data_IF_433964876969
#
_entry.id   IF_433964876969
#
_cell.length_a   1.000
_cell.length_b   1.000
_cell.length_c   1.000
_cell.angle_alpha   90.00
_cell.angle_beta   90.00
_cell.angle_gamma   90.00
#
_symmetry.space_group_name_H-M   'P 1'
#
loop_
_entity.id
_entity.type
_entity.pdbx_description
1 polymer ?
#
# COMPACT_ATOMS: atom_id res chain seq x y z
N UNK A 1 45.60 -46.33 7.58
CA UNK A 1 47.19 -45.66 7.60
C UNK A 1 46.43 -44.40 7.07
N UNK A 2 47.00 -43.26 7.65
CA UNK A 2 46.96 -41.53 7.83
C UNK A 2 47.41 -41.34 6.90
N UNK A 3 47.00 -40.75 5.50
CA UNK A 3 47.83 -39.82 4.70
C UNK A 3 48.06 -38.07 5.20
N UNK A 4 49.21 -37.75 5.92
CA UNK A 4 49.39 -36.59 5.83
C UNK A 4 49.54 -35.57 4.79
N UNK A 5 49.73 -35.80 4.02
CA UNK A 5 49.70 -34.53 2.68
C UNK A 5 49.31 -35.83 1.56
N UNK A 6 48.41 -35.56 0.77
CA UNK A 6 47.55 -36.03 -0.77
C UNK A 6 47.77 -35.02 -1.93
N UNK A 7 48.34 -35.04 -2.85
CA UNK A 7 48.49 -34.45 -4.00
C UNK A 7 47.69 -34.83 -4.68
N UNK A 8 46.53 -34.55 -5.77
CA UNK A 8 46.16 -35.74 -6.48
C UNK A 8 45.92 -34.68 -7.64
N UNK A 9 46.44 -34.95 -9.05
CA UNK A 9 46.38 -34.12 -10.40
C UNK A 9 45.74 -34.44 -11.27
N UNK A 10 44.57 -35.29 -10.38
CA UNK A 10 43.56 -35.88 -11.65
C UNK A 10 42.33 -35.74 -10.53
N UNK A 11 41.37 -36.32 -11.18
CA UNK A 11 39.87 -37.10 -10.42
C UNK A 11 39.78 -37.35 -9.57
N UNK A 12 39.63 -36.68 -7.96
CA UNK A 12 39.28 -37.92 -6.78
C UNK A 12 37.83 -38.27 -6.81
N UNK A 13 37.49 -39.16 -6.90
CA UNK A 13 35.77 -39.86 -7.01
C UNK A 13 35.74 -40.96 -5.91
N UNK A 14 34.50 -40.40 -4.87
CA UNK A 14 34.31 -40.70 -3.55
C UNK A 14 32.63 -41.48 -3.78
N UNK A 15 32.61 -42.69 -3.38
CA UNK A 15 31.18 -43.12 -3.14
C UNK A 15 29.99 -43.13 -2.07
N UNK A 16 30.66 -42.78 -0.89
CA UNK A 16 30.38 -42.53 -0.11
C UNK A 16 30.52 -41.16 0.55
N UNK A 17 30.26 -40.64 2.18
CA UNK A 17 30.60 -39.32 2.20
C UNK A 17 31.89 -38.56 2.04
N UNK A 18 31.95 -37.63 2.48
CA UNK A 18 33.63 -37.03 2.20
C UNK A 18 33.21 -35.92 2.93
N UNK A 19 34.11 -36.23 4.37
CA UNK A 19 34.20 -35.09 5.46
C UNK A 19 35.76 -34.24 5.50
N UNK A 20 35.37 -33.37 5.13
CA UNK A 20 36.64 -32.15 5.42
C UNK A 20 36.17 -31.33 6.62
N UNK A 21 37.13 -31.64 7.57
CA UNK A 21 37.22 -31.01 9.22
C UNK A 21 38.17 -29.65 9.12
N UNK A 22 38.56 -29.47 8.40
CA UNK A 22 38.63 -27.52 8.20
C UNK A 22 38.66 -27.27 6.70
N UNK A 23 39.13 -26.35 6.22
CA UNK A 23 38.36 -25.22 5.10
C UNK A 23 38.87 -26.08 3.88
N UNK A 24 37.65 -26.03 3.18
CA UNK A 24 37.61 -26.46 1.43
C UNK A 24 37.88 -25.41 0.59
N UNK A 25 39.19 -25.10 -0.06
CA UNK A 25 38.94 -24.35 -1.04
C UNK A 25 38.52 -24.70 -2.33
N UNK A 26 37.47 -24.04 -2.94
CA UNK A 26 37.31 -24.10 -4.42
C UNK A 26 37.96 -23.40 -5.55
N UNK A 27 38.70 -23.35 -6.29
CA UNK A 27 38.80 -22.63 -7.17
C UNK A 27 38.39 -22.37 -8.60
N UNK A 28 37.20 -23.12 -8.16
CA UNK A 28 36.24 -23.73 -9.69
C UNK A 28 35.00 -23.34 -9.13
N UNK A 29 34.44 -23.60 -10.13
CA UNK A 29 32.77 -23.68 -9.63
C UNK A 29 32.72 -25.19 -9.00
N UNK A 30 31.81 -24.76 -8.25
CA UNK A 30 31.44 -26.41 -7.03
C UNK A 30 29.75 -26.32 -7.46
N UNK A 31 29.39 -27.79 -7.74
CA UNK A 31 28.11 -28.14 -8.36
C UNK A 31 27.66 -29.14 -7.25
N UNK A 32 26.37 -28.52 -6.50
CA UNK A 32 25.40 -29.32 -5.61
C UNK A 32 24.13 -29.88 -6.59
N UNK A 33 24.19 -31.16 -6.57
CA UNK A 33 23.32 -31.57 -7.53
C UNK A 33 21.71 -31.49 -6.49
N UNK A 34 21.82 -32.22 -5.20
CA UNK A 34 20.73 -32.05 -4.05
C UNK A 34 20.96 -30.76 -3.32
N UNK A 35 21.62 -29.30 -3.42
CA UNK A 35 21.72 -28.02 -2.71
C UNK A 35 22.91 -28.38 -1.68
N UNK A 36 22.68 -27.51 -0.90
CA UNK A 36 23.71 -27.02 0.07
C UNK A 36 22.73 -26.92 1.58
N UNK A 37 23.53 -27.49 2.52
CA UNK A 37 22.66 -27.53 4.00
C UNK A 37 24.16 -26.90 4.85
N UNK A 38 23.56 -25.61 4.62
CA UNK A 38 24.53 -24.17 5.81
C UNK A 38 24.24 -24.65 7.29
N UNK A 39 23.71 -25.44 7.55
CA UNK A 39 23.05 -25.44 8.76
C UNK A 39 23.31 -24.07 10.02
N UNK A 40 22.74 -23.61 9.43
CA UNK A 40 22.09 -21.91 10.03
C UNK A 40 23.34 -21.13 9.72
N UNK A 41 24.36 -21.45 9.42
CA UNK A 41 25.61 -20.70 8.87
C UNK A 41 25.43 -19.40 8.00
N UNK A 42 26.20 -18.58 7.54
CA UNK A 42 25.87 -17.55 6.44
C UNK A 42 26.38 -17.54 5.60
N UNK A 43 26.63 -16.99 4.15
CA UNK A 43 27.35 -17.28 3.23
C UNK A 43 27.67 -15.84 3.23
N UNK A 44 28.83 -15.66 2.99
CA UNK A 44 29.54 -14.52 3.14
C UNK A 44 29.92 -13.83 1.38
N UNK A 45 30.34 -12.73 1.33
CA UNK A 45 30.99 -12.29 0.47
C UNK A 45 30.11 -13.02 -1.00
N UNK A 46 28.92 -12.97 -1.32
CA UNK A 46 27.78 -13.34 -1.97
C UNK A 46 27.58 -12.04 -3.07
N UNK A 47 28.24 -11.77 -4.51
CA UNK A 47 28.21 -10.68 -5.16
C UNK A 47 26.76 -10.64 -5.71
N UNK A 48 26.08 -9.23 -5.73
CA UNK A 48 24.57 -8.93 -6.14
C UNK A 48 24.25 -9.92 -7.58
N UNK A 49 22.85 -10.45 -7.13
CA UNK A 49 22.61 -11.22 -8.27
C UNK A 49 21.48 -10.63 -8.87
N UNK A 50 21.20 -11.07 -10.03
CA UNK A 50 20.68 -10.05 -11.30
C UNK A 50 18.96 -10.17 -10.58
N UNK A 51 18.08 -9.04 -10.48
CA UNK A 51 17.18 -8.90 -9.67
C UNK A 51 16.31 -8.06 -10.83
N UNK A 52 17.11 -7.97 -12.63
CA UNK A 52 16.05 -7.13 -13.34
C UNK A 52 14.84 -7.99 -14.05
N UNK A 53 14.41 -9.19 -14.04
CA UNK A 53 13.81 -10.19 -14.49
C UNK A 53 13.27 -10.77 -13.41
N UNK A 54 12.04 -11.74 -13.73
CA UNK A 54 11.17 -12.26 -13.53
C UNK A 54 11.54 -14.02 -13.41
N UNK A 55 12.37 -14.10 -14.82
CA UNK A 55 12.69 -15.35 -14.39
C UNK A 55 14.84 -15.90 -13.90
N UNK A 56 15.23 -14.75 -13.12
CA UNK A 56 16.19 -14.73 -12.74
C UNK A 56 16.13 -15.97 -11.53
N UNK A 57 17.74 -16.79 -11.57
CA UNK A 57 17.15 -17.93 -10.27
C UNK A 57 19.20 -17.37 -9.76
N UNK A 58 19.18 -15.78 -9.71
CA UNK A 58 20.66 -15.21 -9.02
C UNK A 58 20.08 -15.38 -7.56
N UNK A 59 20.82 -15.67 -6.21
CA UNK A 59 20.61 -15.68 -5.35
C UNK A 59 20.55 -13.98 -4.52
N UNK A 60 20.00 -13.58 -3.81
CA UNK A 60 20.43 -11.72 -3.19
C UNK A 60 20.80 -11.58 -2.19
N UNK A 61 21.95 -11.34 -2.17
CA UNK A 61 22.57 -10.61 -1.32
C UNK A 61 21.59 -9.73 -0.26
N UNK A 62 22.17 -9.44 1.17
CA UNK A 62 21.93 -8.37 2.08
C UNK A 62 21.67 -6.63 1.47
N UNK A 63 22.57 -6.45 0.95
CA UNK A 63 23.02 -5.47 0.45
C UNK A 63 21.65 -4.78 -0.38
N UNK A 64 21.02 -5.81 -1.69
CA UNK A 64 19.86 -5.82 -2.39
C UNK A 64 18.71 -5.54 -1.22
N UNK A 65 18.64 -6.14 -0.58
CA UNK A 65 17.57 -6.34 0.26
C UNK A 65 17.12 -4.90 0.85
N UNK A 66 18.61 -4.65 1.83
CA UNK A 66 18.28 -3.39 2.32
C UNK A 66 18.09 -2.59 1.45
N UNK A 67 18.18 -1.76 0.17
CA UNK A 67 18.06 -0.96 -1.41
C UNK A 67 16.52 -0.95 -1.43
N UNK A 68 16.01 -2.47 -1.50
CA UNK A 68 14.59 -2.68 -1.77
C UNK A 68 14.37 -2.25 -0.40
N UNK A 69 14.11 -2.52 0.84
CA UNK A 69 13.68 -1.88 2.39
C UNK A 69 13.39 -0.46 2.46
N UNK A 70 14.63 0.06 1.73
CA UNK A 70 15.00 1.94 1.99
C UNK A 70 14.23 2.01 0.90
N UNK A 71 13.99 1.70 -0.71
CA UNK A 71 12.97 2.44 -1.55
C UNK A 71 11.57 1.79 -0.93
N UNK A 72 11.47 1.15 -0.40
CA UNK A 72 9.84 1.16 0.89
C UNK A 72 9.55 2.21 1.47
N UNK A 73 10.41 2.46 2.19
CA UNK A 73 10.83 3.43 3.16
C UNK A 73 10.11 4.21 2.31
N UNK A 74 10.92 5.06 2.03
CA UNK A 74 11.32 6.44 1.29
C UNK A 74 9.99 6.67 0.56
N UNK A 75 8.79 5.44 -0.16
CA UNK A 75 7.80 6.02 -1.01
C UNK A 75 6.62 5.77 0.15
N UNK A 76 6.84 5.02 1.25
CA UNK A 76 6.01 5.25 2.47
C UNK A 76 5.85 6.36 3.30
N UNK A 77 7.02 6.93 3.54
CA UNK A 77 7.55 7.66 4.41
C UNK A 77 7.78 7.05 5.57
N UNK A 78 8.42 6.54 5.53
CA UNK A 78 8.90 6.05 6.77
C UNK A 78 10.14 5.75 7.25
N UNK A 79 11.71 5.35 7.91
CA UNK A 79 12.70 4.84 7.90
C UNK A 79 12.92 3.48 8.24
N UNK A 80 14.15 2.77 7.84
CA UNK A 80 14.55 1.83 8.60
C UNK A 80 14.97 1.87 9.59
N UNK A 81 15.12 0.64 10.52
CA UNK A 81 15.97 0.74 11.77
C UNK A 81 17.23 -0.13 11.46
N UNK A 82 18.40 0.17 12.97
CA UNK A 82 19.09 -0.41 12.85
C UNK A 82 19.46 -1.87 12.16
N UNK A 83 18.19 -2.78 12.02
CA UNK A 83 18.58 -4.22 11.82
C UNK A 83 18.07 -4.25 10.17
N UNK A 84 17.71 -2.73 9.22
CA UNK A 84 17.58 -2.80 7.80
C UNK A 84 15.80 -2.94 7.97
N UNK A 85 14.88 -3.13 8.78
CA UNK A 85 13.85 -3.67 8.94
C UNK A 85 12.77 -2.01 8.81
N UNK A 86 11.83 -2.45 8.62
CA UNK A 86 10.71 -1.07 7.90
C UNK A 86 10.32 -0.88 9.59
N UNK A 87 10.49 0.46 9.66
CA UNK A 87 9.66 0.62 11.39
C UNK A 87 8.24 0.77 10.94
N UNK A 88 7.10 0.57 12.07
CA UNK A 88 5.79 0.87 12.10
C UNK A 88 5.55 2.71 11.41
N UNK A 89 4.69 2.13 10.73
CA UNK A 89 4.13 3.50 9.58
C UNK A 89 3.10 4.14 10.91
N UNK A 90 2.82 5.62 11.38
CA UNK A 90 1.94 6.09 11.51
C UNK A 90 1.51 7.08 11.03
N UNK A 91 0.67 7.08 10.25
CA UNK A 91 -0.36 8.06 9.49
C UNK A 91 -0.85 8.86 10.48
N UNK A 92 -0.59 10.03 10.49
CA UNK A 92 -2.03 11.18 11.54
C UNK A 92 -2.69 12.12 10.67
N UNK A 93 -3.60 11.97 10.92
CA UNK A 93 -4.73 12.89 9.71
C UNK A 93 -5.28 13.45 11.06
N UNK A 94 -5.55 14.70 10.76
CA UNK A 94 -6.26 16.07 11.19
C UNK A 94 -7.53 15.54 10.96
N UNK A 95 -8.63 15.72 12.43
CA UNK A 95 -10.10 15.13 12.49
C UNK A 95 -10.93 16.51 11.65
N UNK A 96 -10.31 17.19 11.63
CA UNK A 96 -11.21 18.55 11.41
C UNK A 96 -11.26 19.56 12.48
N UNK A 97 -11.19 18.82 13.49
CA UNK A 97 -11.89 19.84 15.03
C UNK A 97 -11.19 20.14 16.22
N UNK A 98 -9.83 19.94 15.29
CA UNK A 98 -8.80 20.66 16.25
C UNK A 98 -7.81 19.16 16.82
N UNK A 99 -8.23 18.13 16.53
CA UNK A 99 -7.63 16.76 16.88
C UNK A 99 -7.12 16.22 15.96
N UNK A 100 -6.30 14.93 16.09
CA UNK A 100 -5.17 14.04 15.39
C UNK A 100 -6.10 12.80 15.60
N UNK A 101 -6.20 11.49 14.35
CA UNK A 101 -6.15 10.71 14.73
C UNK A 101 -4.88 9.64 14.20
N UNK A 102 -4.68 8.53 14.70
CA UNK A 102 -3.48 8.06 13.93
C UNK A 102 -3.63 6.56 13.54
N UNK A 103 -3.31 6.36 12.28
CA UNK A 103 -3.38 4.78 11.69
C UNK A 103 -2.19 4.35 11.36
N UNK A 104 -2.20 2.80 11.60
CA UNK A 104 -0.89 2.32 11.33
C UNK A 104 -0.95 1.63 9.52
N UNK A 105 -1.42 1.88 8.77
CA UNK A 105 -1.84 1.39 7.25
C UNK A 105 -2.49 2.79 6.55
N UNK A 106 -2.29 2.84 5.22
CA UNK A 106 -2.52 3.65 4.37
C UNK A 106 -3.94 3.42 4.18
N UNK A 107 -4.56 2.29 4.02
CA UNK A 107 -6.05 2.12 4.00
C UNK A 107 -6.11 2.46 5.10
N UNK A 108 -6.31 2.45 5.95
CA UNK A 108 -7.22 3.41 7.23
C UNK A 108 -7.04 4.96 7.07
N UNK A 109 -5.92 5.25 7.42
CA UNK A 109 -5.97 6.72 6.65
C UNK A 109 -6.62 7.44 5.44
N UNK A 110 -6.70 6.67 4.75
CA UNK A 110 -7.47 7.05 3.11
C UNK A 110 -9.41 6.95 3.79
N UNK A 111 -9.31 6.06 3.96
CA UNK A 111 -11.33 5.57 4.50
C UNK A 111 -11.23 6.64 5.94
N UNK A 112 -10.55 6.59 6.33
CA UNK A 112 -10.61 8.34 7.21
C UNK A 112 -10.89 9.47 6.78
N UNK A 113 -9.90 9.89 6.10
CA UNK A 113 -10.23 10.90 5.19
C UNK A 113 -11.46 11.31 3.85
N UNK A 114 -11.77 10.03 3.65
CA UNK A 114 -12.93 10.20 2.70
C UNK A 114 -14.17 9.95 3.48
N UNK A 115 -13.93 9.54 4.39
CA UNK A 115 -15.48 8.34 4.84
C UNK A 115 -15.68 7.68 4.66
N UNK A 116 -15.05 6.89 3.53
CA UNK A 116 -15.99 5.53 3.03
C UNK A 116 -15.60 4.42 3.89
N UNK A 117 -16.17 3.53 4.38
CA UNK A 117 -16.16 2.53 5.33
C UNK A 117 -16.19 1.50 4.40
N UNK A 118 -14.71 0.51 4.49
CA UNK A 118 -14.26 -0.62 2.78
C UNK A 118 -14.64 -1.85 3.69
N UNK A 119 -15.70 -2.12 4.94
CA UNK A 119 -16.21 -3.39 5.67
C UNK A 119 -14.93 -3.44 6.96
N UNK A 120 -13.76 -2.43 7.40
CA UNK A 120 -13.18 -2.53 8.61
C UNK A 120 -13.83 -2.28 9.77
N UNK A 121 -15.12 -1.79 9.56
CA UNK A 121 -15.81 -1.40 10.77
C UNK A 121 -15.50 -0.02 11.42
N UNK A 122 -13.93 0.68 11.17
CA UNK A 122 -13.50 1.92 11.47
C UNK A 122 -14.07 2.99 11.23
N UNK A 123 -15.57 3.35 11.02
CA UNK A 123 -16.44 4.17 10.57
C UNK A 123 -15.74 5.72 10.93
N UNK A 124 -15.85 5.86 9.12
CA UNK A 124 -14.82 7.26 8.97
C UNK A 124 -15.79 8.55 9.65
N UNK A 125 -15.37 8.76 10.03
CA UNK A 125 -16.29 10.23 10.61
C UNK A 125 -16.04 11.12 9.62
N UNK A 126 -16.55 11.36 8.42
CA UNK A 126 -16.69 12.02 7.32
C UNK A 126 -16.32 13.01 7.64
N UNK A 127 -14.87 13.77 7.43
CA UNK A 127 -14.41 15.02 7.69
C UNK A 127 -14.64 15.84 6.38
N UNK A 128 -16.55 16.12 6.12
CA UNK A 128 -16.69 16.88 5.65
C UNK A 128 -15.53 18.60 5.62
N UNK A 129 -16.08 19.21 4.11
CA UNK A 129 -15.52 20.56 4.53
C UNK A 129 -16.10 21.23 5.63
N UNK A 130 -15.03 22.13 6.36
CA UNK A 130 -15.82 22.63 7.39
C UNK A 130 -16.81 23.52 7.14
N UNK A 131 -17.87 23.33 8.16
CA UNK A 131 -18.99 23.89 7.49
C UNK A 131 -20.00 23.44 6.68
N UNK A 132 -19.61 22.53 6.51
CA UNK A 132 -20.29 21.58 4.63
C UNK A 132 -20.45 20.55 5.46
N UNK A 133 -21.25 19.32 5.82
CA UNK A 133 -21.64 18.52 6.14
C UNK A 133 -23.12 17.86 6.37
N UNK A 134 -23.51 16.91 6.11
CA UNK A 134 -24.46 15.98 6.17
C UNK A 134 -24.61 14.87 7.07
N UNK A 135 -25.50 14.51 7.55
CA UNK A 135 -25.63 13.68 8.80
C UNK A 135 -26.78 12.53 8.19
N UNK A 136 -26.51 11.99 7.59
CA UNK A 136 -27.67 10.70 6.61
C UNK A 136 -27.04 9.40 6.07
N UNK A 137 -27.91 8.84 6.39
CA UNK A 137 -27.66 6.72 5.48
C UNK A 137 -28.37 7.02 4.42
N UNK A 138 -28.73 8.32 3.88
CA UNK A 138 -29.94 8.03 2.69
C UNK A 138 -29.16 8.23 0.99
N UNK A 139 -29.42 8.11 0.10
CA UNK A 139 -28.94 7.78 -1.40
C UNK A 139 -28.54 9.31 -1.45
N UNK A 140 -27.12 9.14 -1.69
CA UNK A 140 -25.90 10.30 -2.30
C UNK A 140 -27.15 11.31 -3.31
N UNK A 141 -26.71 12.99 -2.99
CA UNK A 141 -26.86 13.78 -3.82
C UNK A 141 -26.87 13.76 -5.33
N UNK A 142 -27.52 14.38 -6.72
CA UNK A 142 -27.09 13.86 -7.84
C UNK A 142 -27.12 15.44 -8.52
N UNK A 143 -26.49 15.81 -9.15
CA UNK A 143 -26.16 16.86 -10.03
C UNK A 143 -25.89 16.22 -11.37
N UNK A 144 -27.37 16.48 -12.24
CA UNK A 144 -27.25 15.31 -13.33
C UNK A 144 -27.07 17.04 -14.56
N UNK A 145 -27.80 17.89 -14.07
CA UNK A 145 -27.23 19.18 -15.05
C UNK A 145 -25.93 19.52 -15.48
N UNK A 146 -25.98 20.15 -16.19
CA UNK A 146 -24.37 21.04 -16.22
C UNK A 146 -24.25 21.95 -15.53
N UNK A 147 -22.86 22.34 -14.99
CA UNK A 147 -23.09 23.65 -14.13
C UNK A 147 -24.25 23.45 -12.92
N UNK A 148 -24.61 22.03 -12.33
CA UNK A 148 -25.49 22.21 -11.11
C UNK A 148 -24.37 22.00 -10.05
N UNK A 149 -25.48 22.38 -8.78
CA UNK A 149 -24.88 21.76 -7.48
C UNK A 149 -26.05 20.91 -6.64
N UNK A 150 -26.06 19.75 -6.09
CA UNK A 150 -26.81 19.41 -5.23
C UNK A 150 -26.30 18.97 -3.88
N UNK A 151 -27.26 19.44 -3.15
CA UNK A 151 -26.33 19.30 -1.15
C UNK A 151 -27.54 18.28 -0.72
N UNK A 152 -27.41 17.83 0.01
CA UNK A 152 -28.30 16.98 1.21
C UNK A 152 -28.62 15.67 0.39
N UNK A 153 -29.04 14.90 1.79
CA UNK A 153 -29.87 13.26 1.09
C UNK A 153 -30.75 13.50 0.19
N UNK A 154 -30.90 12.37 -1.40
CA UNK A 154 -31.24 12.47 -2.24
C UNK A 154 -31.73 13.47 -3.28
N UNK A 155 -30.83 14.55 -2.48
CA UNK A 155 -31.07 15.84 -3.64
C UNK A 155 -31.04 15.83 -4.64
N UNK A 156 -31.57 16.05 -6.35
CA UNK A 156 -31.48 16.11 -7.38
C UNK A 156 -31.44 17.62 -8.17
N UNK A 157 -30.44 17.95 -8.77
CA UNK A 157 -30.43 19.32 -9.62
C UNK A 157 -30.26 18.83 -10.98
N UNK A 158 -31.25 18.56 -11.79
CA UNK A 158 -31.37 18.14 -13.41
C UNK A 158 -31.36 19.50 -14.31
N UNK A 159 -31.78 20.43 -13.91
CA UNK A 159 -31.45 21.37 -14.57
C UNK A 159 -30.08 22.00 -15.03
N UNK A 160 -29.96 22.92 -16.13
CA UNK A 160 -28.44 23.33 -16.41
C UNK A 160 -28.25 24.59 -15.65
N UNK A 161 -26.80 24.80 -15.00
CA UNK A 161 -27.14 26.05 -13.60
C UNK A 161 -28.12 26.41 -12.61
N UNK A 162 -28.75 24.78 -11.96
CA UNK A 162 -29.19 24.52 -11.14
C UNK A 162 -28.78 24.19 -9.78
N UNK A 163 -29.69 24.49 -8.60
CA UNK A 163 -29.07 24.26 -7.20
C UNK A 163 -29.90 23.63 -6.25
N UNK A 164 -29.78 22.43 -6.02
CA UNK A 164 -30.76 21.80 -5.47
C UNK A 164 -30.17 21.74 -3.85
N UNK A 165 -30.59 22.05 -2.42
CA UNK A 165 -30.10 21.79 -1.46
C UNK A 165 -31.10 21.95 -0.50
N UNK A 166 -31.03 20.22 0.26
CA UNK A 166 -31.83 20.03 1.35
C UNK A 166 -32.10 18.33 1.08
N UNK A 167 -32.81 17.73 1.81
CA UNK A 167 -33.30 16.81 1.74
C UNK A 167 -34.23 16.43 0.69
N UNK A 168 -34.41 15.67 -0.53
CA UNK A 168 -35.12 15.19 -1.33
C UNK A 168 -35.55 16.53 -1.92
N UNK A 169 -34.66 17.67 -1.77
CA UNK A 169 -34.56 19.16 -2.59
C UNK A 169 -34.27 18.60 -4.40
N UNK A 170 -35.55 19.45 -5.32
CA UNK A 170 -35.34 18.70 -6.54
C UNK A 170 -35.02 20.06 -7.32
N UNK A 171 -34.74 20.50 -8.04
CA UNK A 171 -34.35 21.66 -9.54
C UNK A 171 -34.56 20.91 -10.50
N UNK A 172 -35.58 20.79 -11.20
CA UNK A 172 -35.79 20.20 -12.41
C UNK A 172 -35.22 21.01 -13.81
N UNK A 173 -35.33 22.88 -14.14
CA UNK A 173 -35.57 23.40 -14.94
C UNK A 173 -34.48 24.12 -14.57
N UNK A 174 -33.69 24.61 -16.27
CA UNK A 174 -31.99 25.43 -16.24
C UNK A 174 -32.83 27.05 -15.02
N UNK A 175 -31.18 26.94 -14.67
CA UNK A 175 -31.42 28.32 -13.88
C UNK A 175 -32.46 27.91 -12.20
N UNK A 176 -32.96 26.75 -12.24
CA UNK A 176 -33.89 26.65 -10.95
C UNK A 176 -33.12 26.61 -9.48
N UNK A 177 -33.44 27.14 -8.78
CA UNK A 177 -33.14 26.81 -7.35
C UNK A 177 -33.79 26.77 -6.17
N UNK A 178 -34.09 25.14 -5.70
CA UNK A 178 -34.85 24.83 -4.85
C UNK A 178 -33.91 24.31 -3.37
N UNK A 179 -34.35 24.93 -2.32
CA UNK A 179 -33.75 25.14 -1.14
C UNK A 179 -34.44 25.28 -0.01
N UNK A 180 -33.81 23.48 1.11
CA UNK A 180 -35.06 22.79 2.12
C UNK A 180 -35.25 21.49 1.80
N UNK A 181 -36.26 21.50 3.05
CA UNK A 181 -36.28 19.56 2.63
C UNK A 181 -37.39 19.29 1.55
N UNK A 182 -37.92 18.58 0.98
CA UNK A 182 -38.82 18.28 -0.51
C UNK A 182 -39.02 19.83 -1.29
N UNK A 183 -38.11 20.89 -0.93
CA UNK A 183 -38.36 21.69 -2.05
C UNK A 183 -38.15 20.97 -3.56
N UNK A 184 -39.03 22.00 -4.05
CA UNK A 184 -39.43 21.69 -5.53
C UNK A 184 -39.39 22.61 -6.61
N UNK A 185 -38.12 22.87 -7.30
CA UNK A 185 -38.21 23.88 -8.34
C UNK A 185 -38.49 23.68 -9.85
N UNK A 186 -39.57 23.89 -10.46
CA UNK A 186 -40.14 22.97 -11.73
C UNK A 186 -40.40 24.03 -12.67
N UNK A 187 -40.48 25.38 -12.72
CA UNK A 187 -40.80 26.22 -13.23
C UNK A 187 -39.12 26.42 -14.07
N UNK A 188 -39.43 26.97 -15.18
CA UNK A 188 -38.30 28.29 -15.91
C UNK A 188 -37.68 29.36 -14.88
N UNK A 189 -36.11 29.28 -14.12
CA UNK A 189 -35.82 30.54 -13.57
C UNK A 189 -37.38 30.65 -12.17
N UNK A 190 -36.84 29.67 -11.74
CA UNK A 190 -37.52 29.18 -10.40
C UNK A 190 -36.56 29.42 -8.91
#
# INVERSE_FOLDING_TARGET
>A
TALKNTNITGTLTTTGDTTVGGTLNVNGLATFNNGANLNSKKITGLAAGNISNASSTDAVNGGQLYTVNKNIADVLGTQLDANGTLQNLTYTVSDGKGGTQAFNNVRQAIEYITGVDTGTGTGGVGVGIKYFHTNSAAVDSQSKGLESVAIGPQAIANGTSSIAMGDQARADQENAVAIGKQSAAIGLNS
#
